data_IF_960618192910
#
_entry.id   IF_960618192910
#
_cell.length_a   1.000
_cell.length_b   1.000
_cell.length_c   1.000
_cell.angle_alpha   90.00
_cell.angle_beta   90.00
_cell.angle_gamma   90.00
#
_symmetry.space_group_name_H-M   'P 1'
#
loop_
_entity.id
_entity.type
_entity.pdbx_description
1 polymer ?
#
# COMPACT_ATOMS: atom_id res chain seq x y z
N UNK A 1 1.71 11.71 51.03
CA UNK A 1 1.60 10.32 49.92
C UNK A 1 0.64 10.55 48.75
N UNK A 2 -0.77 10.46 49.34
CA UNK A 2 -2.03 9.89 48.17
C UNK A 2 -1.97 11.07 47.58
N UNK A 3 -1.85 12.21 47.62
CA UNK A 3 -1.96 13.54 46.09
C UNK A 3 -0.94 12.80 45.24
N UNK A 4 0.58 12.80 45.31
CA UNK A 4 1.06 12.00 44.38
C UNK A 4 0.86 11.37 43.93
N UNK A 5 0.53 9.79 44.51
CA UNK A 5 -0.32 8.69 44.11
C UNK A 5 -0.94 8.96 42.99
N UNK A 6 -2.45 9.87 43.35
CA UNK A 6 -3.20 10.06 42.77
C UNK A 6 -2.88 10.69 41.17
N UNK A 7 -2.19 11.65 41.27
CA UNK A 7 -1.55 12.49 40.07
C UNK A 7 -0.55 11.65 39.13
N UNK A 8 0.10 10.92 39.59
CA UNK A 8 0.90 9.64 38.96
C UNK A 8 0.33 8.63 38.08
N UNK A 9 -1.16 8.44 39.27
CA UNK A 9 -1.78 7.28 38.48
C UNK A 9 -2.77 8.24 37.28
N UNK A 10 -3.32 9.23 37.87
CA UNK A 10 -4.04 10.22 36.45
C UNK A 10 -3.07 9.97 35.13
N UNK A 11 -1.62 10.27 35.39
CA UNK A 11 -0.89 10.59 33.80
C UNK A 11 -0.57 9.21 33.61
N UNK A 12 0.11 8.65 34.53
CA UNK A 12 -0.02 7.10 33.69
C UNK A 12 -1.48 6.55 32.68
N UNK A 13 -2.69 7.00 33.54
CA UNK A 13 -3.98 6.71 32.14
C UNK A 13 -3.90 7.63 31.13
N UNK A 14 -3.60 8.92 31.49
CA UNK A 14 -3.62 9.66 30.31
C UNK A 14 -2.81 9.44 29.44
N UNK A 15 -1.68 9.36 29.61
CA UNK A 15 -0.37 8.50 28.93
C UNK A 15 -0.33 7.32 27.99
N UNK A 16 -1.31 6.52 28.72
CA UNK A 16 -1.54 4.94 28.94
C UNK A 16 -2.59 5.25 26.76
N UNK A 17 -3.76 5.93 27.69
CA UNK A 17 -4.65 6.66 26.20
C UNK A 17 -3.78 7.03 25.29
N UNK A 18 -2.70 8.08 25.26
CA UNK A 18 -2.18 8.66 24.14
C UNK A 18 -0.75 7.72 23.44
N UNK A 19 -0.54 6.64 24.48
CA UNK A 19 0.23 5.89 23.71
C UNK A 19 -0.46 4.33 23.87
N UNK A 20 -1.80 4.04 23.45
CA UNK A 20 -2.24 3.45 22.85
C UNK A 20 -2.96 4.03 21.37
N UNK A 21 -2.65 4.34 20.42
CA UNK A 21 -2.78 5.14 19.32
C UNK A 21 -4.36 5.51 19.26
N UNK A 22 -5.00 6.66 18.97
CA UNK A 22 -6.73 6.61 18.63
C UNK A 22 -6.75 6.23 16.83
N UNK A 23 -7.72 5.13 17.04
CA UNK A 23 -8.26 4.75 15.73
C UNK A 23 -8.74 5.59 14.67
N UNK A 24 -8.47 5.64 13.57
CA UNK A 24 -8.72 6.64 12.46
C UNK A 24 -10.35 6.68 12.43
N UNK A 25 -11.30 7.71 12.68
CA UNK A 25 -12.94 7.76 12.35
C UNK A 25 -12.78 6.43 11.09
N UNK A 26 -14.14 5.49 11.21
CA UNK A 26 -14.63 5.04 10.43
C UNK A 26 -15.17 5.36 9.16
N UNK A 27 -15.60 6.73 8.96
CA UNK A 27 -16.20 7.40 7.59
C UNK A 27 -14.98 7.78 6.99
N UNK A 28 -13.50 7.89 7.13
CA UNK A 28 -12.38 8.20 6.51
C UNK A 28 -11.62 7.53 6.26
N UNK A 29 -11.90 6.24 7.04
CA UNK A 29 -11.29 4.86 6.63
C UNK A 29 -11.90 4.22 5.71
N UNK A 30 -13.33 4.42 5.63
CA UNK A 30 -14.37 4.19 4.39
C UNK A 30 -14.06 4.99 3.11
N UNK A 31 -13.65 6.05 3.29
CA UNK A 31 -13.24 7.09 2.30
C UNK A 31 -12.27 6.69 1.35
N UNK A 32 -10.76 6.26 2.41
CA UNK A 32 -9.99 5.66 1.82
C UNK A 32 -10.24 4.28 1.26
N UNK A 33 -10.38 3.40 1.63
CA UNK A 33 -11.08 2.33 1.03
C UNK A 33 -11.88 2.52 -0.65
N UNK A 34 -12.82 3.27 -0.38
CA UNK A 34 -13.15 3.39 -1.74
C UNK A 34 -12.75 4.01 -2.60
N UNK A 35 -11.72 5.08 -2.47
CA UNK A 35 -10.73 5.85 -3.07
C UNK A 35 -9.92 4.55 -4.18
N UNK A 36 -9.20 4.18 -3.21
CA UNK A 36 -8.24 3.01 -3.73
C UNK A 36 -8.90 1.95 -4.51
N UNK A 37 -10.51 1.18 -3.73
CA UNK A 37 -11.23 0.07 -4.91
C UNK A 37 -11.51 0.88 -6.03
N UNK A 38 -11.83 2.27 -5.87
CA UNK A 38 -11.99 2.81 -7.63
C UNK A 38 -10.77 2.71 -8.36
N UNK A 39 -9.78 2.72 -8.45
CA UNK A 39 -8.60 2.68 -8.75
C UNK A 39 -8.25 1.19 -9.73
N UNK A 40 -8.41 1.32 -10.87
CA UNK A 40 -8.73 -0.06 -11.95
C UNK A 40 -6.91 -0.94 -11.60
N UNK A 41 -6.44 -0.89 -10.59
CA UNK A 41 -4.94 -1.59 -10.47
C UNK A 41 -5.52 -2.21 -9.44
N UNK A 42 -6.44 -1.96 -8.48
CA UNK A 42 -7.01 -2.73 -7.25
C UNK A 42 -7.88 -3.56 -7.26
N UNK A 43 -7.85 -4.41 -6.91
CA UNK A 43 -9.50 -5.63 -7.06
C UNK A 43 -10.04 -5.76 -5.85
N UNK A 44 -9.29 -5.69 -4.90
CA UNK A 44 -9.69 -5.40 -3.46
C UNK A 44 -8.92 -4.75 -1.93
N UNK A 45 -9.87 -4.33 -1.04
CA UNK A 45 -8.70 -3.89 0.06
C UNK A 45 -8.89 -4.57 1.33
N UNK A 46 -8.79 -5.18 2.04
CA UNK A 46 -8.52 -6.03 3.35
C UNK A 46 -8.02 -5.29 4.61
N UNK A 47 -8.08 -5.82 5.56
CA UNK A 47 -7.63 -5.36 6.99
C UNK A 47 -7.01 -4.61 7.33
N UNK A 48 -7.83 -3.07 7.35
CA UNK A 48 -7.95 -1.75 7.04
C UNK A 48 -7.20 -1.51 8.46
N UNK A 49 -6.13 -0.94 9.06
CA UNK A 49 -6.02 -0.64 10.29
C UNK A 49 -5.46 1.10 10.01
N UNK A 50 -5.91 1.92 10.77
CA UNK A 50 -5.17 3.20 10.83
C UNK A 50 -5.43 3.92 12.13
N UNK A 51 -3.92 4.05 13.04
CA UNK A 51 -3.54 4.82 14.38
C UNK A 51 -2.88 5.94 14.02
N UNK A 52 -3.73 6.93 14.86
CA UNK A 52 -2.98 7.90 15.62
C UNK A 52 -2.27 8.20 17.09
N UNK A 53 -1.09 7.84 16.82
CA UNK A 53 -0.17 7.71 17.95
C UNK A 53 0.64 9.67 18.28
N UNK A 54 -0.30 9.83 19.29
CA UNK A 54 -0.08 11.22 19.93
C UNK A 54 -0.56 12.28 18.70
N UNK A 55 0.30 13.39 18.71
CA UNK A 55 -0.29 14.72 17.68
C UNK A 55 0.33 14.40 16.60
N UNK A 56 1.39 13.74 15.71
CA UNK A 56 2.09 13.84 14.86
C UNK A 56 2.43 12.10 14.37
N UNK A 57 2.20 11.17 15.05
CA UNK A 57 2.75 10.18 14.46
C UNK A 57 1.47 9.03 13.99
N UNK A 58 0.82 8.92 12.84
CA UNK A 58 -0.21 8.14 12.25
C UNK A 58 0.51 7.08 11.70
N UNK A 59 -0.07 5.72 11.38
CA UNK A 59 -0.14 4.50 10.92
C UNK A 59 -0.83 4.15 10.45
N UNK A 60 -1.03 3.92 8.98
CA UNK A 60 -1.93 3.09 8.06
C UNK A 60 -1.69 1.82 7.71
N UNK A 61 -2.22 0.58 7.60
CA UNK A 61 -1.70 -0.76 7.49
C UNK A 61 -2.93 -0.70 6.57
N UNK A 62 -2.88 -1.69 5.04
CA UNK A 62 -3.93 -2.62 4.59
C UNK A 62 -3.11 -3.77 3.49
N UNK A 63 -3.96 -4.41 3.62
CA UNK A 63 -3.85 -5.55 3.23
C UNK A 63 -4.48 -5.17 1.11
N UNK A 64 -3.54 -5.26 -0.31
CA UNK A 64 -4.22 -5.02 -1.24
C UNK A 64 -4.28 -6.32 -2.16
N UNK A 65 -5.11 -6.98 -3.10
CA UNK A 65 -5.00 -7.52 -4.28
C UNK A 65 -5.09 -7.09 -5.26
N UNK A 66 -4.04 -7.11 -5.81
CA UNK A 66 -4.07 -6.17 -7.26
C UNK A 66 -4.91 -7.02 -8.65
N UNK A 67 -4.91 -6.24 -9.37
CA UNK A 67 -6.05 -7.13 -10.83
C UNK A 67 -4.73 -7.24 -11.49
N UNK A 68 -4.50 -8.66 -12.01
CA UNK A 68 -3.10 -9.04 -12.54
C UNK A 68 -3.68 -8.95 -14.06
N UNK A 69 -4.79 -8.85 -14.76
CA UNK A 69 -4.87 -8.03 -15.72
C UNK A 69 -4.37 -6.92 -16.18
N UNK A 70 -4.96 -6.05 -15.37
CA UNK A 70 -4.43 -4.68 -15.76
C UNK A 70 -2.68 -4.29 -15.52
N UNK A 71 -2.57 -4.65 -14.25
CA UNK A 71 -0.85 -4.78 -13.98
C UNK A 71 0.05 -5.63 -15.39
N UNK A 72 -0.44 -6.66 -15.65
CA UNK A 72 -0.01 -6.77 -17.14
C UNK A 72 0.23 -6.25 -18.30
N UNK A 73 -1.19 -5.76 -18.29
CA UNK A 73 -1.14 -4.68 -19.71
C UNK A 73 -0.37 -3.42 -19.54
N UNK A 74 0.06 -2.87 -17.99
CA UNK A 74 0.90 -1.84 -17.54
C UNK A 74 2.56 -2.25 -17.84
N UNK A 75 2.20 -3.46 -17.46
CA UNK A 75 4.17 -4.04 -17.68
C UNK A 75 4.69 -4.18 -18.92
N UNK A 76 3.67 -4.89 -20.08
CA UNK A 76 3.77 -5.32 -21.44
C UNK A 76 3.74 -3.56 -21.91
N UNK A 77 2.99 -2.80 -21.90
CA UNK A 77 3.36 -1.28 -22.28
C UNK A 77 4.39 -1.03 -21.90
N UNK A 78 5.22 -1.03 -20.77
CA UNK A 78 6.62 -0.79 -20.84
C UNK A 78 7.64 -1.57 -21.74
N UNK A 79 7.27 -2.47 -21.61
CA UNK A 79 8.26 -3.74 -22.19
C UNK A 79 8.21 -3.63 -24.15
N UNK A 80 6.78 -2.95 -24.40
CA UNK A 80 6.64 -2.72 -25.85
C UNK A 80 7.88 -3.15 -26.48
N UNK A 81 8.97 -2.15 -26.32
CA UNK A 81 9.67 -2.14 -27.53
C UNK A 81 10.92 -3.22 -27.46
N UNK A 82 11.24 -3.79 -25.92
CA UNK A 82 12.09 -4.97 -25.80
C UNK A 82 11.49 -5.84 -26.62
N UNK A 83 10.31 -6.44 -26.68
CA UNK A 83 9.30 -7.09 -26.77
C UNK A 83 8.77 -7.33 -28.85
N UNK A 84 8.75 -6.28 -28.93
CA UNK A 84 8.31 -6.27 -30.59
C UNK A 84 9.45 -6.73 -31.59
N UNK A 85 10.59 -6.30 -31.17
CA UNK A 85 11.86 -6.19 -31.86
C UNK A 85 12.20 -8.10 -31.92
N UNK A 86 12.51 -8.79 -31.31
CA UNK A 86 12.37 -10.01 -31.48
C UNK A 86 10.96 -10.75 -31.85
N UNK A 87 9.81 -10.54 -31.45
CA UNK A 87 8.47 -11.38 -32.08
C UNK A 87 8.23 -11.25 -33.46
N UNK A 88 8.81 -10.80 -34.32
CA UNK A 88 8.44 -10.29 -35.44
C UNK A 88 9.85 -11.37 -36.27
N UNK A 89 10.86 -11.89 -35.88
CA UNK A 89 11.56 -13.32 -35.76
C UNK A 89 11.41 -13.78 -34.92
N UNK A 90 11.12 -15.36 -35.69
CA UNK A 90 10.25 -16.68 -35.27
C UNK A 90 11.47 -16.87 -33.77
N UNK A 91 11.16 -17.00 -32.79
CA UNK A 91 11.79 -17.14 -31.43
C UNK A 91 12.44 -18.39 -31.37
N UNK A 92 13.79 -18.96 -31.28
CA UNK A 92 13.87 -19.63 -30.18
C UNK A 92 12.89 -20.51 -28.68
N UNK A 93 13.04 -21.88 -28.26
CA UNK A 93 12.38 -21.74 -27.16
C UNK A 93 13.42 -21.18 -25.83
N UNK A 94 14.49 -21.15 -26.24
CA UNK A 94 15.69 -20.18 -25.33
C UNK A 94 15.21 -18.88 -24.99
N UNK A 95 14.84 -18.52 -25.92
CA UNK A 95 14.58 -16.70 -26.49
C UNK A 95 13.56 -16.29 -25.65
N UNK A 96 12.58 -17.32 -25.51
CA UNK A 96 10.95 -16.88 -25.11
C UNK A 96 11.10 -17.19 -23.35
N UNK A 97 12.05 -18.37 -23.53
CA UNK A 97 12.53 -18.28 -21.47
C UNK A 97 12.90 -17.18 -21.29
N UNK A 98 14.10 -16.83 -21.38
CA UNK A 98 14.91 -14.94 -21.25
C UNK A 98 14.02 -14.17 -21.52
N UNK A 99 13.23 -13.94 -22.36
CA UNK A 99 11.97 -12.97 -22.26
C UNK A 99 10.95 -12.82 -21.43
N UNK A 100 10.55 -14.29 -21.19
CA UNK A 100 9.84 -14.41 -19.89
C UNK A 100 10.18 -14.01 -18.67
N UNK A 101 11.18 -14.33 -18.11
CA UNK A 101 12.47 -13.84 -17.14
C UNK A 101 12.43 -12.12 -17.43
N UNK A 102 12.49 -11.52 -18.37
CA UNK A 102 12.66 -10.06 -18.38
C UNK A 102 11.11 -9.89 -17.92
N UNK A 103 10.39 -9.98 -18.76
CA UNK A 103 8.86 -9.83 -18.03
C UNK A 103 8.72 -9.58 -16.67
N UNK A 104 8.80 -11.17 -16.22
CA UNK A 104 8.62 -11.48 -14.77
C UNK A 104 9.33 -10.59 -13.72
N UNK A 105 10.32 -9.79 -14.23
CA UNK A 105 11.20 -8.81 -12.88
C UNK A 105 10.71 -7.65 -13.36
N UNK A 106 10.51 -7.33 -14.66
CA UNK A 106 9.32 -6.12 -14.70
C UNK A 106 8.11 -6.06 -14.30
N UNK A 107 7.29 -7.25 -14.47
CA UNK A 107 6.36 -7.02 -13.36
C UNK A 107 6.17 -6.46 -12.13
N UNK A 108 7.70 -7.60 -11.33
CA UNK A 108 7.42 -7.40 -10.14
C UNK A 108 8.26 -5.87 -9.77
N UNK A 109 8.40 -5.11 -10.91
CA UNK A 109 9.25 -3.65 -10.34
C UNK A 109 7.66 -2.77 -11.01
N UNK A 110 6.82 -3.07 -11.67
CA UNK A 110 5.62 -2.91 -12.00
C UNK A 110 4.59 -2.36 -10.64
N UNK A 111 4.62 -3.60 -9.95
CA UNK A 111 4.00 -3.82 -8.85
C UNK A 111 4.12 -2.67 -7.68
N UNK A 112 5.48 -2.90 -7.51
CA UNK A 112 6.16 -1.83 -6.49
C UNK A 112 6.06 -0.61 -6.80
N UNK A 113 6.12 0.23 -8.20
CA UNK A 113 5.50 1.28 -8.81
C UNK A 113 4.04 1.23 -8.43
N UNK A 114 3.06 0.53 -8.59
CA UNK A 114 1.56 0.63 -8.11
C UNK A 114 1.71 0.67 -6.28
N UNK A 115 2.64 0.07 -5.58
CA UNK A 115 2.37 0.49 -4.43
C UNK A 115 2.81 1.55 -3.70
N UNK A 116 4.07 1.89 -4.34
CA UNK A 116 4.28 3.76 -4.15
C UNK A 116 3.28 4.44 -4.27
N UNK A 117 3.01 4.59 -5.64
CA UNK A 117 1.69 5.13 -5.86
C UNK A 117 0.12 5.10 -5.30
N UNK A 118 -0.20 4.13 -4.78
CA UNK A 118 -1.33 3.62 -3.89
C UNK A 118 -0.88 4.34 -2.65
N UNK A 119 0.16 4.39 -2.16
CA UNK A 119 0.85 4.47 -0.74
C UNK A 119 0.62 6.21 -1.42
N UNK A 120 1.38 7.00 -2.02
CA UNK A 120 0.84 8.69 -2.30
C UNK A 120 -0.46 8.96 -2.50
N UNK A 121 -1.21 8.19 -2.92
CA UNK A 121 -3.13 8.28 -2.48
C UNK A 121 -3.31 8.22 -1.22
N UNK A 122 -3.33 7.58 -0.69
CA UNK A 122 -3.33 7.19 1.09
C UNK A 122 -2.65 8.81 1.33
N UNK A 123 -1.47 8.49 1.54
CA UNK A 123 -0.80 10.19 2.52
C UNK A 123 -1.73 11.34 1.86
N UNK A 124 -2.39 11.41 0.18
CA UNK A 124 -2.91 12.70 0.48
C UNK A 124 -4.13 12.48 0.76
N UNK A 125 -5.12 11.68 1.03
CA UNK A 125 -6.58 11.60 1.73
C UNK A 125 -6.26 11.46 3.52
N UNK A 126 -5.10 11.17 3.76
CA UNK A 126 -4.60 10.77 5.11
C UNK A 126 -3.36 11.75 5.59
N UNK A 127 -3.02 12.71 5.44
CA UNK A 127 -1.85 13.52 5.40
C UNK A 127 -0.98 13.38 7.04
N UNK A 128 -1.66 13.19 8.13
CA UNK A 128 -1.66 12.85 9.27
C UNK A 128 -1.01 11.00 9.67
N UNK A 129 -0.70 10.46 8.49
CA UNK A 129 -0.14 9.12 8.52
C UNK A 129 1.42 9.78 8.40
N UNK A 130 2.14 8.99 9.13
CA UNK A 130 4.13 8.98 8.64
C UNK A 130 4.31 7.62 8.19
N UNK A 131 3.36 6.80 8.25
CA UNK A 131 4.03 5.29 7.83
C UNK A 131 3.18 4.60 7.22
N UNK A 132 2.64 4.40 6.13
CA UNK A 132 1.90 3.55 5.01
C UNK A 132 2.37 2.32 5.14
N UNK A 133 1.73 1.33 5.28
CA UNK A 133 1.73 -0.31 5.04
C UNK A 133 1.11 -0.91 4.20
N UNK A 134 1.14 -0.79 2.99
CA UNK A 134 0.72 -2.06 1.91
C UNK A 134 1.26 -3.17 2.00
N UNK A 135 0.21 -4.13 2.14
CA UNK A 135 0.58 -6.18 2.26
C UNK A 135 -0.01 -6.30 0.90
N UNK A 136 0.75 -6.92 0.17
CA UNK A 136 0.32 -8.00 -1.09
C UNK A 136 -0.47 -9.11 -0.63
N UNK A 137 -1.92 -9.35 -0.75
CA UNK A 137 -2.17 -10.88 -0.47
C UNK A 137 -2.12 -12.19 -2.21
#
# INVERSE_FOLDING_TARGET
GCLMGCIAIFLIQKNRHMLVGQAVPPHRLSHVVKVLEEDPVVSSVHDVKALIIGSTSGRFKAEINFNGEVLGKRCMKKLRKSIMIPMEQAMSPEQVEELMVEYSRELVNTIGDEVDRLEGIILRELPEMRHVDLEIL
#
